data_IF_347824578507
#
_entry.id   IF_347824578507
#
_cell.length_a   1.000
_cell.length_b   1.000
_cell.length_c   1.000
_cell.angle_alpha   90.00
_cell.angle_beta   90.00
_cell.angle_gamma   90.00
#
_symmetry.space_group_name_H-M   'P 1'
#
loop_
_entity.id
_entity.type
_entity.pdbx_description
1 polymer ?
#
# COMPACT_ATOMS: atom_id res chain seq x y z
N UNK A 1 39.75 -52.72 -1.91
CA UNK A 1 40.80 -51.79 -0.42
C UNK A 1 40.33 -50.67 0.07
N UNK A 2 39.98 -50.88 1.55
CA UNK A 2 39.94 -50.10 2.37
C UNK A 2 40.77 -49.08 2.34
N UNK A 3 40.19 -47.93 2.44
CA UNK A 3 39.93 -47.78 4.47
C UNK A 3 39.04 -46.40 4.89
N UNK A 4 38.27 -47.00 5.83
CA UNK A 4 37.59 -46.06 7.11
C UNK A 4 38.03 -45.69 7.84
N UNK A 5 38.09 -44.53 8.29
CA UNK A 5 38.27 -43.46 9.77
C UNK A 5 37.18 -42.83 9.59
N UNK A 6 35.81 -42.57 10.49
CA UNK A 6 36.00 -43.37 12.06
C UNK A 6 36.34 -42.44 12.71
N UNK A 7 35.67 -41.95 13.94
CA UNK A 7 36.57 -41.34 15.37
C UNK A 7 35.69 -39.59 15.54
N UNK A 8 34.65 -39.32 16.71
CA UNK A 8 34.47 -39.96 17.65
C UNK A 8 33.89 -38.60 18.79
N UNK A 9 33.24 -38.95 19.28
CA UNK A 9 32.21 -37.90 20.53
C UNK A 9 32.99 -37.43 21.48
N UNK A 10 32.26 -36.31 21.41
CA UNK A 10 32.96 -35.30 22.89
C UNK A 10 32.10 -34.89 23.59
N UNK A 11 31.51 -35.28 24.62
CA UNK A 11 30.27 -34.96 25.55
C UNK A 11 31.41 -34.00 26.35
N UNK A 12 31.13 -32.90 26.59
CA UNK A 12 31.35 -32.24 28.41
C UNK A 12 30.45 -31.66 28.83
N UNK A 13 30.46 -32.24 29.93
CA UNK A 13 29.15 -32.15 30.98
C UNK A 13 29.53 -30.99 32.33
N UNK A 14 28.39 -29.77 32.32
CA UNK A 14 28.61 -29.49 33.83
C UNK A 14 29.45 -27.91 34.43
N UNK A 15 28.83 -27.33 35.01
CA UNK A 15 28.51 -27.57 36.05
C UNK A 15 27.89 -25.67 36.63
N UNK A 16 27.13 -26.16 37.60
CA UNK A 16 26.43 -24.98 38.72
C UNK A 16 26.83 -24.62 39.25
N UNK A 17 27.04 -22.52 39.72
CA UNK A 17 27.12 -22.28 40.99
C UNK A 17 26.09 -21.70 40.94
N UNK A 18 25.12 -22.10 41.88
CA UNK A 18 24.43 -21.11 43.06
C UNK A 18 25.34 -20.31 43.79
N UNK A 19 24.94 -19.06 44.21
CA UNK A 19 25.62 -18.11 45.15
C UNK A 19 24.29 -17.19 45.24
N UNK A 20 23.85 -17.81 47.05
CA UNK A 20 22.79 -16.86 47.60
C UNK A 20 23.34 -16.08 48.69
N UNK A 21 22.84 -14.77 48.44
CA UNK A 21 23.54 -13.86 49.31
C UNK A 21 22.14 -13.31 50.16
N UNK A 22 21.87 -13.25 51.33
CA UNK A 22 21.64 -13.16 52.47
C UNK A 22 21.56 -11.46 52.52
N UNK A 23 20.65 -10.83 52.61
CA UNK A 23 21.60 -9.22 53.64
C UNK A 23 20.19 -8.34 53.71
N UNK A 24 19.69 -8.50 55.22
CA UNK A 24 19.13 -7.72 56.18
C UNK A 24 18.07 -6.70 55.48
N UNK A 25 16.48 -7.11 56.30
CA UNK A 25 15.53 -6.26 56.33
C UNK A 25 16.06 -5.08 57.45
N UNK A 26 16.14 -3.70 56.94
CA UNK A 26 15.49 -2.59 57.98
C UNK A 26 14.74 -1.91 57.39
N UNK A 27 13.41 -2.26 59.04
CA UNK A 27 12.25 -1.59 58.88
C UNK A 27 12.50 -0.40 59.68
N UNK A 28 11.94 0.57 59.02
CA UNK A 28 11.95 2.01 59.53
C UNK A 28 10.60 2.21 59.72
N UNK A 29 9.69 2.59 60.68
CA UNK A 29 8.29 3.02 61.08
C UNK A 29 8.44 4.42 61.08
N UNK A 30 7.54 4.98 60.03
CA UNK A 30 7.27 6.65 60.47
C UNK A 30 6.24 7.20 60.06
N UNK A 31 4.74 7.43 60.76
CA UNK A 31 4.23 8.03 60.52
C UNK A 31 2.97 8.43 59.32
N UNK A 32 1.89 8.20 59.99
CA UNK A 32 1.07 9.03 59.40
C UNK A 32 0.58 10.59 59.05
N UNK A 33 0.69 10.89 58.06
CA UNK A 33 0.05 12.27 57.86
C UNK A 33 -0.69 11.98 56.79
N UNK A 34 -2.24 12.25 56.87
CA UNK A 34 -3.33 12.57 56.04
C UNK A 34 -2.85 13.66 55.06
N UNK A 35 -2.62 13.13 53.85
CA UNK A 35 -2.77 14.72 52.64
C UNK A 35 -3.97 13.91 51.39
N UNK A 36 -4.83 14.41 51.48
CA UNK A 36 -5.84 14.39 50.69
C UNK A 36 -5.07 14.92 49.31
N UNK A 37 -4.57 13.59 48.68
CA UNK A 37 -4.33 13.74 46.97
C UNK A 37 -5.50 13.91 46.15
N UNK A 38 -6.33 14.71 45.50
CA UNK A 38 -6.51 15.40 44.42
C UNK A 38 -5.96 14.77 43.12
N UNK A 39 -6.46 13.28 42.69
CA UNK A 39 -6.16 12.84 41.16
C UNK A 39 -6.99 13.47 40.34
N UNK A 40 -5.66 14.53 39.80
CA UNK A 40 -6.23 15.37 38.41
C UNK A 40 -5.91 14.57 37.44
N UNK A 41 -7.18 13.54 37.15
CA UNK A 41 -6.80 12.87 35.86
C UNK A 41 -6.62 14.00 34.24
N UNK A 42 -5.46 13.62 34.35
CA UNK A 42 -5.22 14.75 32.17
C UNK A 42 -5.44 13.91 31.89
N UNK A 43 -6.81 13.51 31.50
CA UNK A 43 -7.40 13.17 29.86
C UNK A 43 -7.04 14.15 28.79
N UNK A 44 -5.10 13.96 28.35
CA UNK A 44 -5.06 14.65 27.41
C UNK A 44 -6.31 14.03 26.26
N UNK A 45 -6.99 15.35 26.09
CA UNK A 45 -7.63 15.25 24.88
C UNK A 45 -7.21 15.33 23.73
N UNK A 46 -7.33 14.25 22.68
CA UNK A 46 -6.89 14.25 21.50
C UNK A 46 -7.66 15.00 20.75
N UNK A 47 -7.04 16.94 20.26
CA UNK A 47 -7.66 17.38 19.52
C UNK A 47 -8.14 17.06 18.51
N UNK A 48 -9.22 16.53 18.18
CA UNK A 48 -10.39 16.04 16.99
C UNK A 48 -9.51 18.12 16.19
N UNK A 49 -8.78 17.57 15.25
CA UNK A 49 -8.82 18.96 14.23
C UNK A 49 -10.23 18.85 13.40
N UNK A 50 -10.28 20.22 13.60
CA UNK A 50 -12.05 20.81 12.83
C UNK A 50 -11.71 19.91 11.41
N UNK A 51 -13.05 19.05 10.88
CA UNK A 51 -12.51 18.71 9.55
C UNK A 51 -12.91 20.51 8.46
N UNK A 52 -12.01 20.82 7.85
CA UNK A 52 -11.95 22.08 6.98
C UNK A 52 -13.07 22.59 6.35
N UNK A 53 -13.71 23.51 6.95
CA UNK A 53 -15.16 24.10 6.53
C UNK A 53 -15.37 24.62 5.23
N UNK A 54 -14.60 24.22 4.27
CA UNK A 54 -14.24 24.27 2.40
C UNK A 54 -15.13 23.12 2.25
N UNK A 55 -16.00 23.68 1.44
CA UNK A 55 -16.37 23.23 0.21
C UNK A 55 -15.36 21.56 -0.33
N UNK A 56 -15.79 20.35 -0.07
CA UNK A 56 -14.44 19.52 -0.79
C UNK A 56 -14.21 19.77 -2.35
N UNK A 57 -13.59 19.98 -2.73
CA UNK A 57 -12.71 19.85 -4.36
C UNK A 57 -12.62 18.47 -4.40
N UNK A 58 -14.14 17.97 -5.37
CA UNK A 58 -14.22 16.96 -5.92
C UNK A 58 -13.88 17.28 -7.57
N UNK A 59 -12.82 16.74 -8.39
CA UNK A 59 -12.55 16.28 -10.06
C UNK A 59 -12.99 15.56 -10.94
N UNK A 60 -13.35 14.18 -9.91
CA UNK A 60 -13.97 13.06 -10.46
C UNK A 60 -15.53 13.65 -10.99
N UNK A 61 -15.72 13.47 -11.88
CA UNK A 61 -17.46 13.51 -12.20
C UNK A 61 -19.10 12.72 -11.53
N UNK A 62 -18.71 11.55 -10.93
CA UNK A 62 -19.52 11.29 -10.24
C UNK A 62 -20.46 10.59 -10.60
N UNK A 63 -20.38 9.88 -11.85
CA UNK A 63 -21.52 9.51 -12.63
C UNK A 63 -21.92 8.05 -12.02
N UNK A 64 -23.32 7.83 -12.47
CA UNK A 64 -24.41 7.28 -12.00
C UNK A 64 -23.96 5.84 -12.16
N UNK A 65 -22.97 5.17 -13.18
CA UNK A 65 -22.88 3.57 -13.96
C UNK A 65 -21.35 3.95 -14.05
N UNK A 66 -20.69 4.14 -13.26
CA UNK A 66 -19.10 3.91 -13.07
C UNK A 66 -18.75 3.41 -11.95
N UNK A 67 -17.31 3.04 -12.23
CA UNK A 67 -16.71 2.06 -11.62
C UNK A 67 -15.66 2.97 -11.00
N UNK A 68 -15.68 3.41 -9.20
CA UNK A 68 -14.73 4.09 -8.35
C UNK A 68 -14.20 3.45 -7.31
N UNK A 69 -12.76 4.03 -7.45
CA UNK A 69 -12.05 3.41 -6.75
C UNK A 69 -11.09 3.94 -6.04
N UNK A 70 -10.26 4.22 -4.57
CA UNK A 70 -9.11 4.30 -4.09
C UNK A 70 -8.04 3.94 -4.24
N UNK A 71 -6.99 4.51 -4.67
CA UNK A 71 -5.60 3.82 -4.61
C UNK A 71 -4.44 4.68 -3.97
N UNK A 72 -3.66 3.29 -3.18
CA UNK A 72 -2.89 3.56 -1.98
C UNK A 72 -1.54 2.76 -2.46
N UNK A 73 0.02 3.52 -2.26
CA UNK A 73 0.74 2.64 -2.33
C UNK A 73 1.82 3.04 -1.09
N UNK A 74 2.85 1.93 -0.57
CA UNK A 74 4.00 2.22 0.39
C UNK A 74 3.12 2.66 1.57
N UNK A 75 1.99 2.48 1.98
CA UNK A 75 1.14 2.95 2.76
C UNK A 75 1.76 2.66 4.39
N UNK A 76 1.70 1.09 4.43
CA UNK A 76 1.96 0.14 5.93
C UNK A 76 3.08 1.05 6.91
N UNK A 77 3.04 1.84 7.15
CA UNK A 77 3.78 2.53 7.69
C UNK A 77 3.40 2.67 9.60
N UNK A 78 2.33 2.83 9.68
CA UNK A 78 1.54 2.95 11.11
C UNK A 78 1.73 4.28 11.47
N UNK A 79 2.37 5.15 11.24
CA UNK A 79 2.80 6.79 11.39
C UNK A 79 1.61 7.55 11.01
N UNK A 80 1.52 8.48 11.75
CA UNK A 80 0.91 10.17 11.83
C UNK A 80 0.20 10.37 10.41
N UNK A 81 0.79 10.40 9.50
CA UNK A 81 1.21 10.82 8.15
C UNK A 81 0.00 9.56 7.36
N UNK A 82 0.13 8.25 7.50
CA UNK A 82 -0.54 7.52 6.92
C UNK A 82 -1.79 7.25 7.53
N UNK A 83 -2.49 7.91 8.92
CA UNK A 83 -3.47 8.20 9.38
C UNK A 83 -4.02 9.25 9.23
N UNK A 84 -2.90 10.30 8.43
CA UNK A 84 -4.04 11.37 8.06
C UNK A 84 -4.42 11.63 6.81
N UNK A 85 -3.64 10.55 6.02
CA UNK A 85 -3.83 10.37 4.66
C UNK A 85 -5.41 9.61 4.59
N UNK A 86 -5.30 8.26 5.28
CA UNK A 86 -6.76 7.33 5.63
C UNK A 86 -8.09 8.30 6.35
N UNK A 87 -7.50 9.24 6.88
CA UNK A 87 -8.83 10.30 7.23
C UNK A 87 -9.37 11.29 6.26
N UNK A 88 -8.37 11.64 5.07
CA UNK A 88 -8.54 12.07 3.51
C UNK A 88 -9.46 11.30 3.11
N UNK A 89 -9.04 9.99 2.85
CA UNK A 89 -10.01 9.03 2.05
C UNK A 89 -11.14 8.90 2.70
N UNK A 90 -11.65 9.04 4.06
CA UNK A 90 -12.82 8.84 4.59
C UNK A 90 -14.13 10.42 3.92
N UNK A 91 -13.00 11.17 4.37
CA UNK A 91 -13.52 12.76 3.85
C UNK A 91 -14.23 12.89 2.47
N UNK A 92 -13.20 12.02 1.73
CA UNK A 92 -13.64 11.97 0.20
C UNK A 92 -14.56 11.09 -0.23
N UNK A 93 -14.55 10.04 0.81
CA UNK A 93 -15.42 8.75 0.24
C UNK A 93 -16.94 9.01 0.70
N UNK A 94 -17.12 10.08 1.78
CA UNK A 94 -18.64 10.66 2.04
C UNK A 94 -19.18 11.37 0.75
N UNK A 95 -18.20 11.95 -0.54
CA UNK A 95 -18.91 12.35 -1.16
C UNK A 95 -19.01 11.41 -2.51
N UNK A 96 -17.71 11.12 -3.04
CA UNK A 96 -17.15 10.27 -3.71
C UNK A 96 -17.81 8.94 -3.80
N UNK A 97 -18.33 8.33 -2.81
CA UNK A 97 -18.65 6.19 -3.03
C UNK A 97 -18.05 6.01 -3.33
N UNK A 98 -16.36 5.97 -3.21
CA UNK A 98 -16.11 4.62 -3.59
C UNK A 98 -15.97 3.53 -3.37
N UNK A 99 -15.72 2.28 -3.44
CA UNK A 99 -16.73 0.38 -2.73
C UNK A 99 -15.20 -0.15 -2.73
N UNK A 100 -13.82 0.27 -3.16
CA UNK A 100 -12.77 -0.30 -2.91
C UNK A 100 -11.49 0.73 -2.98
N UNK A 101 -10.49 0.19 -2.17
CA UNK A 101 -9.08 0.43 -2.58
C UNK A 101 -7.95 -0.37 -2.73
N UNK A 102 -6.94 -0.20 -4.19
CA UNK A 102 -6.22 -1.02 -4.26
C UNK A 102 -5.16 -0.55 -3.63
N UNK A 103 -4.43 -1.55 -3.13
CA UNK A 103 -3.02 -1.14 -2.37
C UNK A 103 -1.92 -1.36 -3.68
N UNK A 104 -0.74 -0.98 -3.84
CA UNK A 104 0.34 -1.27 -4.42
C UNK A 104 1.27 -2.17 -4.03
N UNK A 105 1.48 -2.64 -3.24
CA UNK A 105 2.80 -3.26 -1.94
C UNK A 105 2.99 -2.26 -0.77
N UNK A 106 3.48 -3.13 -0.35
CA UNK A 106 4.67 -2.39 0.87
C UNK A 106 3.47 -1.80 2.01
N UNK A 107 2.29 -2.81 2.17
CA UNK A 107 1.47 -2.80 2.75
C UNK A 107 1.63 -3.02 4.12
N UNK A 108 2.30 -3.77 5.03
CA UNK A 108 3.01 -3.39 6.07
C UNK A 108 4.61 -3.41 6.00
N UNK A 109 5.39 -2.53 6.72
CA UNK A 109 6.39 -2.14 7.19
C UNK A 109 6.97 -2.99 8.37
N UNK A 110 8.35 -4.04 7.92
CA UNK A 110 8.46 -3.78 9.34
C UNK A 110 8.01 -5.31 9.52
N UNK A 111 7.63 -5.81 11.20
CA UNK A 111 7.60 -7.23 11.01
C UNK A 111 5.94 -7.46 10.78
N UNK A 112 5.54 -8.83 10.34
CA UNK A 112 3.96 -9.05 10.04
C UNK A 112 2.99 -9.45 11.24
N UNK A 113 3.19 -8.66 12.80
CA UNK A 113 2.31 -9.39 13.72
C UNK A 113 1.28 -9.28 13.94
N UNK A 114 0.11 -9.42 14.32
CA UNK A 114 -1.15 -9.57 14.55
C UNK A 114 -1.43 -7.71 15.04
N UNK A 115 0.03 -7.15 15.77
CA UNK A 115 -0.01 -6.15 16.49
C UNK A 115 0.35 -4.80 15.09
N UNK A 116 0.95 -5.41 14.13
CA UNK A 116 1.64 -4.40 13.07
C UNK A 116 0.60 -4.44 12.26
N UNK A 117 -0.57 -5.33 12.05
CA UNK A 117 -1.56 -5.55 10.88
C UNK A 117 -2.82 -4.36 11.51
N UNK A 118 -2.79 -4.72 12.60
CA UNK A 118 -4.09 -3.66 13.72
C UNK A 118 -3.33 -2.13 13.47
N UNK A 119 -2.11 -1.69 13.85
CA UNK A 119 -1.57 -0.42 13.81
C UNK A 119 -1.54 0.23 12.40
N UNK A 120 -0.93 -0.83 11.64
CA UNK A 120 -0.87 -0.42 9.99
C UNK A 120 -1.96 -0.30 9.00
N UNK A 121 -3.06 -1.24 9.31
CA UNK A 121 -3.61 -1.45 8.19
C UNK A 121 -5.59 -0.95 9.37
N UNK A 122 -5.73 -1.71 9.84
CA UNK A 122 -7.05 -2.25 11.04
C UNK A 122 -7.50 -0.47 11.20
N UNK A 123 -6.75 0.26 12.08
CA UNK A 123 -6.75 1.32 13.00
C UNK A 123 -6.94 2.67 11.86
N UNK A 124 -5.67 2.72 11.11
CA UNK A 124 -5.77 3.89 10.00
C UNK A 124 -6.64 3.42 9.27
N UNK A 125 -7.30 2.31 8.98
CA UNK A 125 -8.66 2.37 7.53
C UNK A 125 -10.00 2.16 8.21
N UNK A 126 -10.34 1.85 9.65
CA UNK A 126 -10.73 1.71 10.69
C UNK A 126 -12.37 2.18 10.11
N UNK A 127 -12.50 3.36 9.54
CA UNK A 127 -13.74 3.66 8.79
C UNK A 127 -14.33 3.89 7.42
N UNK A 128 -13.10 3.46 7.15
CA UNK A 128 -13.65 2.66 5.58
C UNK A 128 -14.27 1.14 5.72
N UNK A 129 -13.13 0.73 6.72
CA UNK A 129 -13.65 -1.34 6.56
C UNK A 129 -15.09 -0.88 7.33
N UNK A 130 -15.14 -0.19 8.21
CA UNK A 130 -16.74 -0.72 8.96
C UNK A 130 -18.02 -0.20 7.94
N UNK A 131 -17.25 1.18 7.02
CA UNK A 131 -18.09 1.10 5.81
C UNK A 131 -18.59 0.34 4.41
N UNK A 132 -17.75 -0.92 4.81
CA UNK A 132 -17.61 -1.86 3.96
C UNK A 132 -16.74 -2.15 3.35
N UNK A 133 -15.85 -1.23 2.74
CA UNK A 133 -14.88 -0.75 1.98
C UNK A 133 -13.91 -1.68 1.61
N UNK A 134 -13.64 -2.45 0.57
CA UNK A 134 -12.69 -3.63 0.39
C UNK A 134 -11.36 -3.21 -0.04
N UNK A 135 -10.59 -3.64 0.27
CA UNK A 135 -9.18 -3.45 0.10
C UNK A 135 -8.46 -4.77 -0.34
N UNK A 136 -7.93 -4.53 -2.18
CA UNK A 136 -7.24 -5.65 -2.85
C UNK A 136 -5.82 -5.05 -2.86
N UNK A 137 -4.93 -5.78 -2.32
CA UNK A 137 -3.54 -5.13 -2.53
C UNK A 137 -2.61 -6.38 -3.30
N UNK A 138 -1.78 -5.70 -3.85
CA UNK A 138 -0.37 -6.20 -4.41
C UNK A 138 0.62 -6.61 -3.29
N UNK A 139 1.49 -6.95 -3.35
CA UNK A 139 2.76 -7.50 -2.62
C UNK A 139 3.85 -6.43 -2.95
N UNK A 140 4.70 -6.23 -2.34
CA UNK A 140 5.70 -4.98 -2.39
C UNK A 140 7.20 -5.75 -1.73
N UNK A 141 8.01 -5.21 -1.91
CA UNK A 141 9.84 -6.07 -1.43
C UNK A 141 9.43 -6.28 0.02
N UNK A 142 9.00 -5.26 1.02
CA UNK A 142 8.26 -5.33 2.37
C UNK A 142 7.78 -5.96 2.86
N UNK A 143 6.78 -6.61 2.05
CA UNK A 143 5.64 -7.73 2.33
C UNK A 143 6.00 -9.31 2.59
N UNK A 144 5.07 -9.62 3.68
CA UNK A 144 5.37 -11.00 3.75
C UNK A 144 4.34 -11.70 2.86
N UNK A 145 4.79 -12.44 1.85
CA UNK A 145 3.80 -13.13 0.66
C UNK A 145 3.00 -14.02 1.64
N UNK A 146 3.86 -15.08 2.72
CA UNK A 146 2.85 -15.86 3.79
C UNK A 146 1.87 -15.65 5.03
N UNK A 147 1.85 -14.10 4.92
CA UNK A 147 1.26 -13.73 5.98
C UNK A 147 0.05 -13.03 5.24
N UNK A 148 0.70 -11.95 4.22
CA UNK A 148 -0.67 -10.88 3.88
C UNK A 148 -1.36 -11.64 2.59
N UNK A 149 -0.78 -13.18 2.13
CA UNK A 149 -2.16 -13.52 1.08
C UNK A 149 -2.87 -14.06 1.84
N UNK A 150 -2.84 -14.56 2.75
CA UNK A 150 -3.80 -15.36 4.08
C UNK A 150 -4.96 -14.05 4.32
N UNK A 151 -4.17 -12.99 4.67
CA UNK A 151 -4.98 -12.28 5.39
C UNK A 151 -6.07 -11.40 4.74
N UNK A 152 -7.40 -11.87 5.44
CA UNK A 152 -8.31 -11.41 4.85
C UNK A 152 -8.92 -10.24 4.47
N UNK A 153 -8.75 -9.25 5.07
CA UNK A 153 -8.86 -7.84 4.44
C UNK A 153 -8.23 -7.42 3.53
N UNK A 154 -7.17 -7.99 3.26
CA UNK A 154 -6.29 -7.58 1.78
C UNK A 154 -6.60 -8.61 0.82
N UNK A 155 -8.04 -9.54 0.60
CA UNK A 155 -9.03 -9.96 -0.52
C UNK A 155 -8.05 -10.60 -1.51
N UNK A 156 -6.83 -11.07 -1.28
CA UNK A 156 -6.12 -11.81 -2.21
C UNK A 156 -6.25 -13.08 -2.47
N UNK A 157 -7.08 -13.89 -1.54
CA UNK A 157 -7.59 -15.05 -2.03
C UNK A 157 -6.64 -16.43 -1.64
N UNK A 158 -5.56 -15.69 -0.90
CA UNK A 158 -4.60 -16.83 -0.48
C UNK A 158 -3.62 -17.07 -2.10
N UNK A 159 -3.84 -16.19 -2.80
CA UNK A 159 -2.57 -16.32 -3.84
C UNK A 159 -1.86 -14.77 -3.93
N UNK A 160 -0.47 -15.01 -4.53
CA UNK A 160 0.21 -13.85 -4.82
C UNK A 160 -0.29 -12.89 -6.00
N UNK A 161 -1.04 -13.63 -6.66
CA UNK A 161 -1.38 -12.40 -7.66
C UNK A 161 -2.75 -13.10 -8.14
N UNK A 162 -4.00 -12.69 -8.50
CA UNK A 162 -4.73 -12.36 -9.10
C UNK A 162 -5.55 -11.68 -9.48
N UNK A 163 -6.71 -12.05 -10.44
CA UNK A 163 -7.62 -10.99 -10.94
C UNK A 163 -8.99 -10.85 -10.30
N UNK A 164 -9.53 -9.68 -10.68
CA UNK A 164 -11.19 -9.46 -10.16
C UNK A 164 -11.77 -8.02 -11.14
N UNK A 165 -12.88 -8.80 -11.13
CA UNK A 165 -14.14 -7.55 -11.87
C UNK A 165 -14.75 -6.69 -11.11
N UNK A 166 -14.59 -5.34 -11.69
CA UNK A 166 -16.12 -4.21 -11.11
C UNK A 166 -16.52 -4.17 -12.32
N UNK A 167 -17.63 -3.93 -12.76
CA UNK A 167 -18.56 -3.82 -13.77
C UNK A 167 -17.55 -3.53 -14.71
N UNK A 168 -17.73 -3.21 -15.45
CA UNK A 168 -16.78 -3.36 -17.00
C UNK A 168 -14.91 -3.14 -16.60
N UNK A 169 -14.72 -3.38 -15.86
CA UNK A 169 -13.60 -3.20 -15.21
C UNK A 169 -12.68 -4.22 -14.88
N UNK A 170 -11.51 -4.84 -15.23
CA UNK A 170 -10.94 -6.11 -14.88
C UNK A 170 -9.71 -5.45 -14.59
N UNK A 171 -9.33 -5.70 -13.36
CA UNK A 171 -8.32 -5.68 -12.38
C UNK A 171 -7.13 -7.11 -12.18
N UNK A 172 -5.73 -6.87 -12.19
CA UNK A 172 -5.35 -7.79 -12.31
C UNK A 172 -4.02 -7.54 -11.51
N UNK A 173 -4.19 -7.84 -10.06
CA UNK A 173 -2.49 -7.90 -9.07
C UNK A 173 -2.01 -8.65 -9.53
N UNK A 174 -0.74 -8.45 -9.87
CA UNK A 174 0.56 -9.12 -9.42
C UNK A 174 1.47 -8.58 -8.84
N UNK A 175 2.50 -9.98 -8.27
CA UNK A 175 3.44 -10.20 -7.61
C UNK A 175 4.55 -9.83 -8.14
N UNK A 176 5.18 -8.31 -8.04
CA UNK A 176 6.27 -8.14 -9.18
C UNK A 176 7.60 -8.31 -8.34
N UNK A 177 7.89 -8.74 -7.45
CA UNK A 177 8.69 -9.50 -6.67
C UNK A 177 9.09 -10.66 -7.34
N UNK A 178 8.73 -11.09 -7.85
CA UNK A 178 9.05 -12.49 -8.17
C UNK A 178 8.17 -12.76 -9.54
N UNK A 179 8.48 -12.45 -10.55
CA UNK A 179 7.67 -13.30 -11.67
C UNK A 179 8.29 -14.56 -12.41
N UNK A 180 7.47 -15.35 -12.43
CA UNK A 180 8.16 -16.51 -12.56
C UNK A 180 7.34 -16.50 -13.56
N UNK A 181 8.05 -17.89 -14.71
CA UNK A 181 7.04 -18.18 -15.62
C UNK A 181 5.61 -19.18 -15.27
N UNK A 182 5.26 -19.54 -14.64
CA UNK A 182 3.82 -19.70 -13.79
C UNK A 182 2.95 -18.38 -13.70
N UNK A 183 3.48 -17.17 -13.53
CA UNK A 183 2.62 -16.34 -13.49
C UNK A 183 2.52 -14.97 -14.83
N UNK A 184 3.85 -15.64 -15.70
CA UNK A 184 3.29 -14.98 -16.72
C UNK A 184 2.18 -15.84 -17.74
N UNK A 185 2.59 -16.98 -17.54
CA UNK A 185 1.50 -18.30 -17.70
C UNK A 185 0.05 -17.68 -17.23
N UNK A 186 0.04 -17.64 -16.24
CA UNK A 186 -1.51 -16.69 -15.91
C UNK A 186 -1.93 -15.28 -16.23
N UNK A 187 -1.44 -14.63 -16.55
CA UNK A 187 -1.35 -13.24 -16.82
C UNK A 187 -1.40 -13.67 -18.33
N UNK A 188 -0.78 -14.13 -19.11
CA UNK A 188 -1.73 -13.87 -20.44
C UNK A 188 -2.98 -14.72 -20.87
N UNK A 189 -2.75 -16.02 -19.92
CA UNK A 189 -4.33 -16.18 -20.42
C UNK A 189 -5.71 -15.40 -19.39
N UNK A 190 -5.38 -14.78 -18.41
CA UNK A 190 -6.42 -13.92 -17.75
C UNK A 190 -6.59 -12.84 -18.79
N UNK A 191 -5.77 -12.11 -19.18
CA UNK A 191 -6.34 -11.31 -19.89
C UNK A 191 -6.93 -11.61 -21.44
N UNK A 192 -6.03 -12.82 -21.87
CA UNK A 192 -6.56 -13.01 -22.99
C UNK A 192 -8.15 -13.35 -23.01
N UNK A 193 -8.94 -13.86 -22.02
CA UNK A 193 -9.95 -14.11 -20.87
C UNK A 193 -10.81 -13.02 -20.84
N UNK A 194 -10.20 -12.02 -20.49
CA UNK A 194 -11.15 -10.45 -20.13
C UNK A 194 -11.94 -10.09 -20.79
N UNK A 195 -13.23 -10.25 -20.23
CA UNK A 195 -14.56 -9.45 -20.96
C UNK A 195 -14.61 -8.08 -20.59
N UNK A 196 -13.41 -7.22 -19.76
CA UNK A 196 -13.37 -6.01 -19.70
C UNK A 196 -13.10 -5.18 -20.60
N UNK A 197 -13.74 -4.42 -20.92
CA UNK A 197 -13.78 -3.23 -21.37
C UNK A 197 -12.47 -2.68 -21.28
N UNK A 198 -12.46 -2.33 -20.03
CA UNK A 198 -11.02 -1.65 -19.27
C UNK A 198 -10.20 -2.40 -18.60
N UNK A 199 -9.15 -2.75 -18.81
CA UNK A 199 -8.17 -3.89 -18.37
C UNK A 199 -7.14 -2.83 -17.25
N UNK A 200 -7.11 -2.58 -15.90
CA UNK A 200 -5.97 -2.38 -15.07
C UNK A 200 -5.22 -3.29 -14.31
N UNK A 201 -4.07 -3.10 -14.39
CA UNK A 201 -2.92 -4.16 -13.97
C UNK A 201 -2.57 -3.16 -12.70
N UNK A 202 -2.09 -3.99 -11.42
CA UNK A 202 -1.27 -2.96 -10.49
C UNK A 202 -0.79 -3.68 -9.77
N UNK A 203 0.84 -3.40 -9.27
CA UNK A 203 1.51 -4.15 -8.72
C UNK A 203 2.98 -3.18 -8.04
N UNK A 204 4.02 -3.50 -7.63
CA UNK A 204 4.52 -2.70 -6.64
C UNK A 204 5.80 -2.15 -7.81
N UNK A 205 6.37 -3.01 -8.03
CA UNK A 205 7.28 -2.43 -9.14
C UNK A 205 7.54 -1.66 -10.22
N UNK A 206 7.79 -0.37 -10.58
CA UNK A 206 7.34 0.34 -11.70
C UNK A 206 8.18 0.13 -12.82
N UNK A 207 7.35 0.33 -13.98
CA UNK A 207 7.78 -0.15 -15.07
C UNK A 207 8.37 0.76 -16.12
N UNK A 208 8.08 2.17 -15.77
CA UNK A 208 8.62 3.37 -16.17
C UNK A 208 8.61 4.30 -15.00
N UNK A 209 9.46 5.20 -14.15
CA UNK A 209 9.26 5.78 -13.22
C UNK A 209 10.62 7.08 -13.47
N UNK A 210 10.51 8.18 -13.03
CA UNK A 210 11.58 9.43 -13.23
C UNK A 210 12.07 9.39 -11.62
N UNK A 211 11.88 8.81 -10.67
CA UNK A 211 12.74 9.05 -9.44
C UNK A 211 14.06 8.54 -9.12
N UNK A 212 14.97 8.87 -8.26
CA UNK A 212 16.13 8.76 -8.48
C UNK A 212 16.56 7.28 -7.56
N UNK A 213 16.12 7.23 -6.35
CA UNK A 213 15.73 6.02 -5.41
C UNK A 213 16.34 4.50 -6.07
N UNK A 214 14.67 4.52 -6.49
CA UNK A 214 14.93 2.60 -6.82
C UNK A 214 14.78 2.61 -8.09
N UNK A 215 14.22 3.57 -9.23
CA UNK A 215 14.74 3.68 -10.69
C UNK A 215 13.22 2.48 -11.12
N UNK A 216 13.20 2.97 -12.48
CA UNK A 216 12.08 2.23 -13.30
C UNK A 216 12.72 0.24 -13.45
N UNK A 217 12.14 -0.31 -13.22
CA UNK A 217 12.24 -2.17 -13.75
C UNK A 217 12.32 -2.46 -14.88
N UNK A 218 13.23 -2.85 -15.79
CA UNK A 218 13.48 -2.71 -17.01
C UNK A 218 13.32 -4.25 -17.14
N UNK A 219 13.32 -5.06 -16.25
CA UNK A 219 13.40 -6.66 -16.29
C UNK A 219 12.35 -7.08 -16.15
N UNK A 220 11.40 -6.80 -15.97
CA UNK A 220 9.84 -6.45 -15.63
C UNK A 220 9.33 -6.12 -16.54
N UNK A 221 9.62 -4.60 -17.37
CA UNK A 221 9.05 -4.47 -18.08
C UNK A 221 9.49 -5.41 -19.64
N UNK A 222 10.46 -5.77 -19.30
CA UNK A 222 10.81 -6.69 -20.96
C UNK A 222 9.80 -8.07 -20.82
N UNK A 223 9.67 -8.79 -19.59
CA UNK A 223 8.53 -9.59 -19.58
C UNK A 223 7.16 -9.55 -19.75
N UNK A 224 6.60 -8.74 -19.35
CA UNK A 224 4.86 -7.81 -19.00
C UNK A 224 4.46 -7.22 -19.92
N UNK A 225 4.90 -6.08 -20.52
CA UNK A 225 4.82 -5.35 -21.68
C UNK A 225 4.52 -5.44 -22.77
N UNK A 226 5.10 -6.80 -23.47
CA UNK A 226 4.13 -7.68 -24.87
C UNK A 226 2.77 -8.10 -24.39
N UNK A 227 3.15 -8.67 -23.20
CA UNK A 227 1.63 -8.91 -23.28
C UNK A 227 0.89 -8.18 -22.91
N UNK A 228 0.73 -7.16 -22.10
CA UNK A 228 0.00 -5.80 -21.99
C UNK A 228 -0.56 -4.81 -23.26
N UNK A 229 0.39 -4.93 -24.25
CA UNK A 229 0.20 -4.72 -26.01
C UNK A 229 -0.76 -5.32 -26.13
N UNK A 230 -0.21 -6.78 -26.25
CA UNK A 230 -1.09 -7.54 -27.22
C UNK A 230 -2.50 -8.02 -26.76
N UNK A 231 -2.72 -7.56 -25.30
CA UNK A 231 -4.46 -7.94 -25.06
C UNK A 231 -4.69 -6.42 -24.25
N UNK A 232 -4.33 -5.26 -24.68
CA UNK A 232 -4.69 -4.19 -24.25
C UNK A 232 -5.26 -3.20 -22.92
N UNK A 233 -4.15 -3.45 -22.25
CA UNK A 233 -3.99 -3.35 -21.07
C UNK A 233 -4.01 -1.40 -20.98
N UNK A 234 -5.11 -0.90 -20.34
CA UNK A 234 -5.04 0.25 -20.60
C UNK A 234 -4.63 1.31 -19.66
N UNK A 235 -4.65 0.81 -18.02
CA UNK A 235 -3.57 1.74 -17.31
C UNK A 235 -2.85 0.48 -16.04
N UNK A 236 -1.48 1.19 -15.69
CA UNK A 236 -0.67 0.59 -14.51
C UNK A 236 -0.65 0.87 -13.51
N UNK A 237 -0.87 0.89 -12.33
CA UNK A 237 -0.84 1.01 -11.40
C UNK A 237 0.32 1.18 -9.92
N UNK A 238 1.32 1.64 -9.70
CA UNK A 238 2.55 1.03 -8.91
C UNK A 238 3.07 1.70 -8.12
N UNK A 239 3.69 0.96 -7.09
CA UNK A 239 4.40 1.73 -5.84
C UNK A 239 5.87 2.38 -6.05
N UNK A 240 6.55 1.72 -5.27
CA UNK A 240 7.63 1.62 -4.69
C UNK A 240 8.69 2.51 -4.23
N UNK A 241 8.83 3.66 -5.52
CA UNK A 241 8.80 4.77 -5.35
C UNK A 241 8.00 5.72 -4.77
N UNK A 242 8.75 6.14 -3.56
CA UNK A 242 8.00 6.60 -2.69
C UNK A 242 7.62 8.20 -2.59
N UNK A 243 7.08 8.89 -4.27
CA UNK A 243 6.32 10.07 -4.77
C UNK A 243 4.99 9.70 -5.49
N UNK A 244 4.65 10.04 -5.86
CA UNK A 244 3.41 10.40 -6.67
C UNK A 244 4.34 10.70 -8.50
N UNK A 245 3.99 10.25 -9.21
CA UNK A 245 4.10 10.06 -10.57
C UNK A 245 2.70 10.07 -11.22
N UNK A 246 2.92 11.05 -12.47
CA UNK A 246 1.76 10.72 -13.85
C UNK A 246 2.99 10.52 -14.84
N UNK A 247 3.38 9.08 -15.81
CA UNK A 247 4.29 9.13 -16.82
C UNK A 247 3.32 9.28 -18.06
N UNK A 248 4.27 9.98 -19.01
CA UNK A 248 3.54 10.10 -20.18
C UNK A 248 3.21 8.27 -20.66
N UNK A 249 1.93 8.29 -21.30
CA UNK A 249 1.21 7.29 -22.18
C UNK A 249 3.00 6.61 -22.67
N UNK A 250 2.93 5.83 -22.77
CA UNK A 250 3.60 4.80 -23.26
C UNK A 250 3.09 3.52 -23.96
N UNK A 251 3.18 2.82 -25.51
CA UNK A 251 2.31 2.35 -25.93
C UNK A 251 1.00 2.11 -25.88
N UNK A 252 0.26 2.93 -25.96
CA UNK A 252 -1.24 3.35 -25.53
C UNK A 252 -1.70 2.67 -24.29
N UNK A 253 -1.02 2.86 -22.96
CA UNK A 253 -1.25 2.47 -22.06
C UNK A 253 -0.65 3.73 -20.58
N UNK A 254 -1.41 4.12 -20.19
CA UNK A 254 -1.48 4.80 -19.00
C UNK A 254 -0.36 4.82 -17.64
N UNK A 255 0.49 5.07 -17.01
CA UNK A 255 1.28 4.69 -16.08
C UNK A 255 1.06 5.92 -15.11
N UNK A 256 1.05 5.29 -13.73
CA UNK A 256 0.90 6.01 -12.65
C UNK A 256 1.59 5.73 -11.64
N UNK A 257 2.41 5.74 -10.76
CA UNK A 257 3.78 5.19 -9.65
C UNK A 257 2.31 6.35 -8.25
N UNK A 258 2.46 5.87 -7.25
CA UNK A 258 2.07 6.02 -5.78
C UNK A 258 2.34 5.38 -5.14
N UNK A 259 3.50 5.42 -4.43
CA UNK A 259 4.51 5.37 -3.05
C UNK A 259 4.25 6.32 -2.33
N UNK A 260 3.73 7.35 -2.40
CA UNK A 260 3.58 8.25 -1.56
C UNK A 260 2.54 8.34 -0.68
N UNK A 261 1.89 7.06 -0.05
CA UNK A 261 0.60 7.12 0.79
C UNK A 261 0.98 6.72 1.99
N UNK A 262 2.09 6.41 2.78
CA UNK A 262 2.46 6.38 3.97
C UNK A 262 4.15 6.90 4.13
N UNK A 263 5.08 6.07 3.02
CA UNK A 263 6.38 6.95 2.84
C UNK A 263 6.31 7.81 2.13
N UNK A 264 7.57 9.10 2.20
CA UNK A 264 8.05 10.37 1.33
C UNK A 264 9.24 9.63 1.20
N UNK A 265 9.44 10.11 -0.14
CA UNK A 265 11.02 10.69 -0.82
C UNK A 265 11.27 12.17 -0.97
N UNK A 266 11.43 12.90 -0.16
CA UNK A 266 11.62 14.21 -0.87
C UNK A 266 12.40 14.57 -1.63
N UNK A 267 12.94 15.51 -2.84
CA UNK A 267 13.46 16.20 -4.00
C UNK A 267 14.02 14.32 -4.69
N UNK A 268 13.48 13.38 -5.00
CA UNK A 268 13.73 12.92 -5.44
C UNK A 268 13.82 12.40 -7.22
N UNK A 269 13.17 14.29 -7.69
CA UNK A 269 12.84 13.26 -9.18
C UNK A 269 14.27 13.94 -10.19
N UNK A 270 14.43 13.09 -11.10
CA UNK A 270 15.42 13.54 -12.07
C UNK A 270 14.77 14.95 -12.83
N UNK A 271 15.73 15.55 -13.47
CA UNK A 271 15.63 16.96 -13.69
C UNK A 271 15.24 16.73 -15.24
N UNK A 272 15.13 15.87 -15.97
CA UNK A 272 14.61 15.72 -17.16
C UNK A 272 14.01 13.70 -17.02
N UNK A 273 13.00 13.89 -17.52
CA UNK A 273 11.89 12.22 -17.66
C UNK A 273 10.85 12.26 -18.36
N UNK A 274 10.15 11.28 -17.82
CA UNK A 274 9.23 11.09 -18.82
C UNK A 274 7.75 11.17 -18.50
N UNK A 275 8.20 11.33 -17.13
CA UNK A 275 7.01 12.40 -16.06
C UNK A 275 6.08 13.43 -16.70
N UNK A 276 4.69 13.42 -16.55
CA UNK A 276 4.04 14.52 -16.90
C UNK A 276 3.51 15.68 -15.85
N UNK A 277 3.47 14.78 -14.67
CA UNK A 277 3.43 15.34 -13.36
C UNK A 277 4.01 14.56 -12.22
N UNK A 278 4.80 15.87 -10.87
CA UNK A 278 5.42 14.72 -10.18
C UNK A 278 5.25 15.45 -9.01
N UNK A 279 4.91 15.09 -7.89
CA UNK A 279 4.85 14.90 -5.85
C UNK A 279 5.69 14.56 -5.15
N UNK A 280 6.48 15.23 -4.28
CA UNK A 280 7.60 14.46 -3.82
C UNK A 280 7.34 15.48 -2.86
N UNK A 281 6.27 16.30 -1.93
CA UNK A 281 6.81 17.56 -0.79
C UNK A 281 5.24 16.93 0.26
N UNK A 282 4.85 15.60 0.15
CA UNK A 282 3.43 15.37 0.87
C UNK A 282 3.12 14.13 0.23
N UNK A 283 2.37 13.42 1.39
CA UNK A 283 2.07 12.11 1.37
C UNK A 283 0.42 12.13 0.54
N UNK A 284 -0.26 11.35 -0.11
CA UNK A 284 -1.28 11.39 -1.10
C UNK A 284 -1.80 9.90 -1.12
N UNK A 285 -3.11 10.32 -1.80
CA UNK A 285 -3.86 9.00 -2.53
C UNK A 285 -4.78 9.50 -3.87
N UNK A 286 -5.11 8.52 -4.44
CA UNK A 286 -5.40 8.98 -5.48
C UNK A 286 -7.12 8.38 -5.62
N UNK A 287 -8.04 9.31 -6.20
CA UNK A 287 -9.46 8.73 -6.63
C UNK A 287 -9.18 8.79 -8.17
N UNK A 288 -10.10 7.34 -8.51
CA UNK A 288 -10.41 7.18 -9.74
C UNK A 288 -11.49 7.03 -10.12
N UNK A 289 -12.22 7.63 -11.21
CA UNK A 289 -13.68 6.92 -11.97
C UNK A 289 -13.39 6.51 -13.20
N UNK A 290 -14.46 5.10 -13.59
CA UNK A 290 -14.33 4.87 -14.73
C UNK A 290 -15.81 4.90 -15.08
N UNK A 291 -16.25 5.74 -16.35
CA UNK A 291 -16.83 5.50 -17.21
C UNK A 291 -17.16 5.73 -18.78
N UNK A 292 -17.54 4.95 -18.84
CA UNK A 292 -17.68 4.85 -20.34
C UNK A 292 -16.25 4.21 -21.02
N UNK A 293 -15.79 5.26 -22.02
CA UNK A 293 -14.01 5.31 -22.51
C UNK A 293 -13.54 5.79 -21.91
N UNK A 294 -13.95 6.87 -21.01
CA UNK A 294 -12.76 7.33 -19.78
C UNK A 294 -12.57 7.02 -18.47
N UNK A 295 -11.48 7.08 -18.17
CA UNK A 295 -10.72 7.11 -17.27
C UNK A 295 -10.46 8.73 -16.06
N UNK A 296 -11.50 8.82 -15.10
CA UNK A 296 -10.95 10.11 -14.51
C UNK A 296 -10.14 9.84 -12.96
N UNK A 297 -9.17 10.39 -13.02
CA UNK A 297 -8.59 10.60 -11.51
C UNK A 297 -7.95 12.27 -10.57
N UNK A 298 -8.00 12.08 -9.60
CA UNK A 298 -7.84 12.75 -9.29
C UNK A 298 -6.75 12.41 -7.55
N UNK A 299 -5.96 13.18 -7.39
CA UNK A 299 -4.59 12.91 -6.69
C UNK A 299 -4.38 13.98 -5.24
N UNK A 300 -4.87 13.34 -4.55
CA UNK A 300 -5.28 14.41 -3.09
C UNK A 300 -4.12 14.57 -2.02
N UNK A 301 -3.22 15.51 -1.68
CA UNK A 301 -2.38 15.27 -0.35
C UNK A 301 -3.12 15.07 0.94
N UNK A 302 -2.46 14.69 1.72
CA UNK A 302 -2.93 14.74 3.14
C UNK A 302 -3.24 16.07 3.37
N UNK A 303 -2.89 17.08 3.40
CA UNK A 303 -3.31 18.39 3.76
C UNK A 303 -5.05 18.40 2.89
N UNK A 304 -4.96 17.89 1.76
CA UNK A 304 -6.61 17.95 1.25
C UNK A 304 -6.28 18.24 -0.17
N UNK A 305 -5.37 18.83 -0.76
CA UNK A 305 -4.80 19.68 -1.88
C UNK A 305 -4.98 18.66 -3.30
N UNK A 306 -5.47 19.30 -4.13
CA UNK A 306 -5.16 18.46 -4.99
C UNK A 306 -4.16 18.62 -5.84
N UNK A 307 -3.52 17.78 -5.76
CA UNK A 307 -2.18 17.77 -6.65
C UNK A 307 -2.27 17.61 -8.05
N UNK A 308 -2.75 16.52 -8.57
CA UNK A 308 -3.07 16.18 -10.22
C UNK A 308 -4.71 16.01 -10.56
N UNK A 309 -5.42 15.99 -11.35
CA UNK A 309 -6.38 15.58 -11.84
C UNK A 309 -6.49 15.59 -13.24
N UNK A 310 -7.66 14.63 -13.64
CA UNK A 310 -7.82 14.65 -15.60
C UNK A 310 -8.45 14.09 -15.85
N UNK A 311 -8.41 13.62 -16.89
CA UNK A 311 -9.82 12.93 -18.15
C UNK A 311 -9.20 12.32 -18.82
N UNK A 312 -8.79 11.02 -19.18
CA UNK A 312 -7.76 10.02 -19.99
C UNK A 312 -8.93 9.34 -20.77
N UNK A 313 -8.98 9.07 -22.42
CA UNK A 313 -9.48 8.31 -23.03
C UNK A 313 -9.12 7.01 -22.97
N UNK A 314 -9.97 5.76 -23.15
CA UNK A 314 -9.30 4.53 -23.36
C UNK A 314 -8.88 4.38 -24.75
N UNK A 315 -7.40 4.00 -24.92
CA UNK A 315 -6.68 3.93 -25.95
C UNK A 315 -7.24 2.81 -26.46
N UNK A 316 -6.85 2.44 -27.54
CA UNK A 316 -7.10 1.15 -28.10
C UNK A 316 -6.03 0.68 -28.76
N UNK A 317 -5.53 -0.42 -28.40
CA UNK A 317 -4.41 -1.18 -29.05
C UNK A 317 -3.77 -0.80 -30.80
#
# INVERSE_FOLDING_TARGET
>A
MKQKRGVMYGKLFLLMAAVALAGRLRMVQADAGAATAETSGVHQAVATQAAPSGKLDIRIPLQGKSVRFAVIGDSGTGDREQYEVAQQMETYRQAAKFDFVIMLGDNIYGNHSPRDFAKKFEQPYKPLLDAGVKFYASLGNHDDPNDERLYKPFNMGGERYYAFRKGEVGFFALDSNYMDPKQLSWLDQNLKNSQGTWKICFFHHPLYNDGRHHGADADLRTQILPLFQRYGVNAVFSGHEHVYQRIKPENNIYYFVLGNSGKLMTHDFAKAGERVKGFDSDQSFMLVEIAGDKLFFQTISRSGETIDSGELPRMHP
#
